data_IF_107960623211
#
_entry.id   IF_107960623211
#
_cell.length_a   1.000
_cell.length_b   1.000
_cell.length_c   1.000
_cell.angle_alpha   90.00
_cell.angle_beta   90.00
_cell.angle_gamma   90.00
#
_symmetry.space_group_name_H-M   'P 1'
#
loop_
_entity.id
_entity.type
_entity.pdbx_description
1 polymer ?
#
# COMPACT_ATOMS: atom_id res chain seq x y z
N UNK A 1 -5.44 -2.13 -5.15
CA UNK A 1 -5.32 -0.36 -4.66
C UNK A 1 -3.64 0.48 -3.56
N UNK A 2 -3.31 1.01 -4.33
CA UNK A 2 -2.10 1.71 -2.99
C UNK A 2 -2.60 2.79 -2.82
N UNK A 3 -2.21 3.83 -1.75
CA UNK A 3 -2.33 4.96 -1.11
C UNK A 3 -0.84 5.30 -1.03
N UNK A 4 -1.10 6.47 -1.72
CA UNK A 4 0.56 7.01 -2.07
C UNK A 4 0.22 9.22 -1.00
N UNK A 5 1.25 9.05 -0.38
CA UNK A 5 1.33 10.23 -0.10
C UNK A 5 3.11 10.85 0.02
N UNK A 6 3.53 11.62 -0.05
CA UNK A 6 4.67 12.40 -0.62
C UNK A 6 6.11 11.64 0.77
N UNK A 7 5.96 11.07 1.29
CA UNK A 7 6.80 9.89 1.98
C UNK A 7 6.05 9.03 2.85
N UNK A 8 5.24 8.04 1.95
CA UNK A 8 4.92 6.73 2.35
C UNK A 8 3.96 6.28 1.35
N UNK A 9 4.11 5.27 0.88
CA UNK A 9 2.94 4.28 0.36
C UNK A 9 2.60 3.09 0.97
N UNK A 10 1.36 2.97 0.89
CA UNK A 10 0.88 1.69 1.74
C UNK A 10 0.24 0.60 0.10
N UNK A 11 0.09 -0.76 0.31
CA UNK A 11 -0.67 -1.62 -0.05
C UNK A 11 -1.78 -2.43 0.51
N UNK A 12 -3.19 -2.34 0.87
CA UNK A 12 -3.45 -3.01 1.62
C UNK A 12 -3.77 -4.29 0.76
N UNK A 13 -3.33 -5.46 1.48
CA UNK A 13 -3.94 -7.43 0.81
C UNK A 13 -5.52 -7.08 1.10
N UNK A 14 -6.01 -7.26 1.81
CA UNK A 14 -7.52 -6.36 2.05
C UNK A 14 -8.22 -5.71 2.24
N UNK A 15 -9.44 -5.85 1.54
CA UNK A 15 -9.94 -4.16 1.86
C UNK A 15 -11.19 -3.71 2.30
N UNK A 16 -12.33 -3.48 2.22
CA UNK A 16 -13.51 -3.09 2.84
C UNK A 16 -14.20 -4.57 3.26
N UNK A 17 -13.80 -5.17 3.77
CA UNK A 17 -14.01 -6.41 5.06
C UNK A 17 -14.09 -6.24 6.58
N UNK A 18 -15.03 -6.84 7.00
CA UNK A 18 -14.59 -6.71 8.67
C UNK A 18 -13.67 -7.20 8.98
N UNK A 19 -13.13 -6.94 10.05
CA UNK A 19 -11.72 -7.18 10.80
C UNK A 19 -11.56 -8.64 11.37
N UNK A 20 -12.87 -9.18 11.54
CA UNK A 20 -13.10 -10.91 11.86
C UNK A 20 -12.61 -11.78 11.17
N UNK A 21 -13.13 -11.07 9.32
CA UNK A 21 -13.23 -11.89 8.35
C UNK A 21 -11.77 -11.62 7.17
N UNK A 22 -10.80 -11.36 8.00
CA UNK A 22 -9.63 -10.69 7.59
C UNK A 22 -8.83 -11.79 7.48
N UNK A 23 -8.32 -12.63 8.52
CA UNK A 23 -7.32 -13.81 8.06
C UNK A 23 -7.78 -15.02 7.99
N UNK A 24 -8.99 -15.44 7.85
CA UNK A 24 -9.65 -16.12 6.98
C UNK A 24 -9.85 -16.05 5.40
N UNK A 25 -9.52 -14.80 5.01
CA UNK A 25 -9.18 -14.28 3.84
C UNK A 25 -8.07 -14.21 3.26
N UNK A 26 -7.30 -13.82 4.18
CA UNK A 26 -5.58 -14.27 3.96
C UNK A 26 -4.98 -15.52 3.28
N UNK A 27 -4.40 -15.40 2.32
CA UNK A 27 -3.55 -16.61 1.44
C UNK A 27 -2.46 -16.07 1.08
N UNK A 28 -1.51 -17.00 0.54
CA UNK A 28 -0.01 -16.53 0.07
C UNK A 28 -0.28 -16.47 -1.24
N UNK A 29 -1.14 -16.83 -1.83
CA UNK A 29 -1.70 -16.25 -3.55
C UNK A 29 -1.74 -14.75 -3.91
N UNK A 30 -3.00 -14.58 -2.66
CA UNK A 30 -3.65 -13.25 -2.28
C UNK A 30 -2.64 -11.92 -1.97
N UNK A 31 -1.58 -12.19 -1.07
CA UNK A 31 -0.72 -11.68 -0.45
C UNK A 31 0.82 -11.37 -2.33
N UNK A 32 1.04 -12.54 -2.47
CA UNK A 32 1.47 -12.56 -3.47
C UNK A 32 1.35 -11.44 -4.49
N UNK A 33 -0.28 -11.66 -4.85
CA UNK A 33 -0.89 -11.01 -5.72
C UNK A 33 -0.90 -9.31 -5.81
N UNK A 34 -1.42 -9.15 -4.33
CA UNK A 34 -0.93 -7.50 -4.16
C UNK A 34 0.36 -7.11 -4.03
N UNK A 35 1.51 -8.23 -3.57
CA UNK A 35 3.14 -7.65 -3.48
C UNK A 35 3.24 -7.33 -5.02
N UNK A 36 3.37 -8.19 -6.17
CA UNK A 36 3.50 -8.28 -7.63
C UNK A 36 2.99 -7.02 -8.02
N UNK A 37 1.56 -7.06 -8.06
CA UNK A 37 0.92 -5.67 -8.35
C UNK A 37 1.32 -4.39 -7.53
N UNK A 38 1.71 -4.27 -6.62
CA UNK A 38 2.85 -2.69 -5.72
C UNK A 38 3.75 -2.94 -6.43
N UNK A 39 4.85 -3.77 -6.59
CA UNK A 39 5.65 -3.86 -7.30
C UNK A 39 6.40 -3.23 -8.81
N UNK A 40 5.26 -3.91 -9.53
CA UNK A 40 5.20 -3.65 -10.81
C UNK A 40 4.56 -2.22 -11.17
N UNK A 41 3.81 -1.78 -9.84
CA UNK A 41 3.24 0.10 -10.04
C UNK A 41 3.97 0.68 -9.72
N UNK A 42 5.15 0.24 -8.66
CA UNK A 42 6.03 0.74 -8.26
C UNK A 42 7.24 1.21 -9.81
N UNK A 43 7.39 0.54 -10.38
CA UNK A 43 8.15 0.46 -11.39
C UNK A 43 7.47 1.12 -12.24
N UNK A 44 5.55 1.09 -12.78
CA UNK A 44 5.33 1.17 -13.87
C UNK A 44 4.87 2.73 -13.44
N UNK A 45 4.48 3.25 -12.43
CA UNK A 45 3.98 5.04 -12.28
C UNK A 45 4.71 5.32 -11.20
N UNK A 46 6.03 5.39 -10.93
CA UNK A 46 6.58 5.75 -10.20
C UNK A 46 8.18 5.78 -10.78
N UNK A 47 8.58 4.77 -11.44
CA UNK A 47 9.19 4.98 -11.97
C UNK A 47 11.24 4.59 -11.36
N UNK A 48 10.76 3.34 -10.27
CA UNK A 48 11.75 2.86 -9.59
C UNK A 48 11.50 1.82 -10.34
N UNK A 49 13.36 1.30 -10.61
CA UNK A 49 13.43 0.41 -11.16
C UNK A 49 13.65 -0.79 -10.77
N UNK A 50 14.31 -0.62 -9.43
CA UNK A 50 14.42 -1.68 -8.56
C UNK A 50 13.58 -1.55 -6.98
N UNK A 51 11.96 -1.55 -6.74
CA UNK A 51 11.50 -1.54 -6.29
C UNK A 51 11.70 -2.30 -4.72
N UNK A 52 11.85 -1.81 -3.36
CA UNK A 52 12.22 -2.44 -2.29
C UNK A 52 10.46 -2.20 -1.77
N UNK A 53 9.98 -3.76 -1.29
CA UNK A 53 8.76 -3.77 -0.61
C UNK A 53 8.88 -4.33 0.86
N UNK A 54 8.18 -3.37 1.87
CA UNK A 54 8.61 -4.18 3.64
C UNK A 54 7.04 -4.46 3.80
N UNK A 55 6.99 -5.98 3.91
CA UNK A 55 6.04 -6.54 4.51
C UNK A 55 5.24 -6.40 5.97
N UNK A 56 3.98 -5.82 6.29
CA UNK A 56 3.62 -6.03 7.48
C UNK A 56 3.63 -7.54 8.21
N UNK A 57 3.43 -7.48 9.28
CA UNK A 57 3.35 -8.89 10.09
C UNK A 57 1.69 -8.34 10.11
N UNK A 58 0.60 -9.64 10.45
CA UNK A 58 -0.46 -9.42 10.51
C UNK A 58 -0.92 -9.32 11.93
N UNK A 59 -0.58 -10.22 12.54
CA UNK A 59 -0.84 -10.59 14.24
C UNK A 59 0.77 -9.47 15.02
N UNK A 60 0.35 -8.56 16.35
CA UNK A 60 1.46 -7.84 17.28
C UNK A 60 2.38 -8.49 17.06
N UNK A 61 3.63 -8.21 17.29
CA UNK A 61 4.68 -8.59 17.25
C UNK A 61 5.45 -9.37 15.87
N UNK A 62 4.62 -9.36 14.85
CA UNK A 62 4.85 -10.53 13.46
C UNK A 62 4.98 -11.78 14.02
N UNK A 63 3.74 -11.94 14.89
CA UNK A 63 3.38 -13.12 15.37
C UNK A 63 4.15 -13.56 16.38
N UNK A 64 5.29 -13.35 16.51
CA UNK A 64 6.12 -13.84 18.00
C UNK A 64 6.75 -15.35 17.89
N UNK A 65 7.36 -15.61 16.87
CA UNK A 65 7.26 -17.34 16.15
C UNK A 65 6.07 -18.02 16.30
N UNK A 66 4.80 -17.25 16.13
CA UNK A 66 3.27 -18.54 16.42
C UNK A 66 3.03 -18.13 17.31
N UNK A 67 3.55 -17.45 18.94
CA UNK A 67 3.10 -17.43 20.25
C UNK A 67 1.29 -16.84 20.48
N UNK A 68 1.74 -15.60 19.19
CA UNK A 68 0.51 -14.89 18.82
C UNK A 68 -0.04 -15.05 17.42
N UNK A 69 0.20 -15.87 16.94
CA UNK A 69 -0.75 -16.45 15.45
C UNK A 69 0.50 -17.06 14.67
N UNK A 70 -0.14 -17.65 13.99
CA UNK A 70 0.63 -18.25 12.72
C UNK A 70 0.52 -17.98 11.58
N UNK A 71 -0.45 -17.08 11.37
CA UNK A 71 -0.91 -16.40 9.55
C UNK A 71 0.68 -15.71 9.09
N UNK A 72 1.69 -15.52 10.22
CA UNK A 72 2.66 -15.15 9.60
C UNK A 72 4.06 -16.25 8.82
N UNK A 73 3.58 -17.35 9.70
CA UNK A 73 4.92 -18.82 9.73
C UNK A 73 3.84 -19.35 7.93
N UNK A 74 2.35 -19.06 8.21
CA UNK A 74 1.43 -19.99 7.42
C UNK A 74 1.06 -19.52 6.28
N UNK A 75 1.44 -17.79 6.37
CA UNK A 75 0.64 -17.55 4.69
C UNK A 75 1.37 -16.34 4.73
N UNK A 76 2.13 -15.30 5.26
CA UNK A 76 3.38 -14.22 4.84
C UNK A 76 4.37 -14.65 4.40
N UNK A 77 5.54 -15.73 5.34
CA UNK A 77 6.50 -15.78 5.05
C UNK A 77 6.74 -16.23 3.81
N UNK A 78 5.84 -17.70 3.45
CA UNK A 78 6.18 -18.23 1.76
C UNK A 78 5.73 -16.83 0.97
N UNK A 79 4.35 -16.36 1.03
CA UNK A 79 4.03 -15.33 0.34
C UNK A 79 5.14 -14.51 -0.01
N UNK A 80 6.38 -14.32 0.77
CA UNK A 80 7.42 -13.10 1.30
C UNK A 80 8.99 -14.07 -0.17
N UNK A 81 8.63 -15.24 0.25
CA UNK A 81 9.93 -16.32 -0.28
C UNK A 81 9.31 -16.32 -1.42
N UNK A 82 8.54 -16.45 -2.07
CA UNK A 82 8.11 -16.74 -3.38
C UNK A 82 8.32 -15.94 -3.83
N UNK A 83 7.71 -14.41 -3.63
CA UNK A 83 8.47 -13.05 -4.52
C UNK A 83 9.49 -13.03 -4.36
N UNK A 84 10.43 -13.41 -3.52
CA UNK A 84 12.01 -13.25 -3.70
C UNK A 84 12.33 -14.00 -4.68
N UNK A 85 12.11 -15.40 -4.85
CA UNK A 85 12.16 -16.42 -5.62
C UNK A 85 12.10 -16.14 -7.24
N UNK A 86 10.88 -14.73 -7.06
CA UNK A 86 10.74 -14.02 -8.60
C UNK A 86 12.00 -12.93 -8.83
N UNK A 87 12.64 -12.92 -8.19
CA UNK A 87 13.90 -11.85 -8.28
C UNK A 87 13.58 -10.05 -7.49
N UNK A 88 12.24 -10.01 -6.72
CA UNK A 88 12.27 -9.10 -5.78
C UNK A 88 12.62 -8.76 -4.77
N UNK A 89 13.06 -7.23 -4.23
CA UNK A 89 13.66 -6.93 -2.98
C UNK A 89 12.56 -6.84 -2.37
N UNK A 90 11.89 -8.02 -1.70
CA UNK A 90 11.27 -8.06 -0.25
C UNK A 90 11.51 -8.20 1.20
N UNK A 91 11.10 -7.45 1.96
CA UNK A 91 11.69 -7.42 3.34
C UNK A 91 10.30 -8.38 4.53
N UNK A 92 10.62 -8.14 5.70
CA UNK A 92 9.20 -8.72 6.49
C UNK A 92 9.32 -10.10 6.97
N UNK A 93 8.24 -10.52 7.49
CA UNK A 93 7.53 -9.92 7.98
C UNK A 93 7.58 -8.76 9.03
N UNK A 94 7.10 -7.87 9.00
CA UNK A 94 7.73 -6.87 10.67
C UNK A 94 6.91 -6.34 11.35
N UNK A 95 6.89 -6.24 12.33
CA UNK A 95 5.63 -5.17 13.53
C UNK A 95 5.52 -4.52 12.96
N UNK A 96 3.90 -4.62 12.75
CA UNK A 96 3.70 -3.37 12.19
C UNK A 96 3.99 -1.80 12.82
N UNK A 97 3.62 -1.90 14.00
CA UNK A 97 3.97 -0.57 14.86
C UNK A 97 5.72 -0.13 14.78
N UNK A 98 6.38 -0.59 14.05
CA UNK A 98 8.11 -0.26 14.04
C UNK A 98 8.01 0.42 12.66
N UNK A 99 7.04 0.04 11.41
CA UNK A 99 7.44 0.45 10.14
C UNK A 99 7.12 1.53 9.53
N UNK A 100 6.52 2.22 10.17
CA UNK A 100 6.26 3.69 9.93
C UNK A 100 7.25 4.94 9.72
N UNK A 101 7.48 4.73 11.06
CA UNK A 101 8.57 6.01 11.83
C UNK A 101 10.01 6.70 10.33
N UNK A 102 10.00 7.30 10.28
CA UNK A 102 11.09 7.98 9.34
C UNK A 102 12.08 7.08 8.73
N UNK A 103 13.33 6.46 9.99
CA UNK A 103 14.06 5.65 9.76
C UNK A 103 13.76 4.74 9.03
N UNK A 104 12.96 4.04 9.55
CA UNK A 104 11.88 2.76 8.61
C UNK A 104 11.13 2.40 6.89
N UNK A 105 11.21 4.19 7.33
CA UNK A 105 10.29 4.67 5.55
C UNK A 105 11.23 4.67 4.77
N UNK A 106 12.43 4.81 5.09
CA UNK A 106 14.21 5.07 4.47
C UNK A 106 14.67 3.84 3.77
N UNK A 107 13.94 2.79 4.13
CA UNK A 107 14.37 1.37 3.95
C UNK A 107 13.42 0.77 2.96
N UNK A 108 12.54 0.96 2.12
CA UNK A 108 11.17 0.74 1.55
C UNK A 108 10.68 1.94 0.73
N UNK A 109 9.93 1.39 -0.14
CA UNK A 109 9.44 2.12 -1.28
C UNK A 109 7.51 2.38 -0.96
N UNK A 110 7.84 0.60 -0.75
CA UNK A 110 6.17 0.97 -0.29
C UNK A 110 6.15 -0.23 0.90
N UNK A 111 5.04 -0.11 1.35
CA UNK A 111 4.52 -1.09 2.67
C UNK A 111 3.34 -2.00 2.25
N UNK A 112 3.68 -2.99 2.27
CA UNK A 112 2.34 -4.19 2.18
C UNK A 112 2.02 -4.70 3.47
N UNK A 113 0.61 -4.41 3.73
CA UNK A 113 -0.48 -4.26 4.86
C UNK A 113 -1.08 -5.40 4.72
N UNK A 114 -1.77 -6.18 5.55
CA UNK A 114 -2.56 -6.74 5.75
C UNK A 114 -3.67 -6.88 5.76
N UNK A 115 -4.20 -5.78 6.37
CA UNK A 115 -6.10 -5.13 6.31
C UNK A 115 -5.76 -3.66 5.96
N UNK A 116 -7.16 -3.04 5.27
CA UNK A 116 -7.48 -2.09 5.63
C UNK A 116 -6.52 -0.40 6.28
N UNK A 117 -7.06 -0.54 7.97
CA UNK A 117 -6.69 0.35 8.58
C UNK A 117 -4.96 0.10 8.97
N UNK A 118 -4.61 -1.01 8.55
CA UNK A 118 -2.86 -0.92 9.10
C UNK A 118 -2.34 -0.05 7.73
N UNK A 119 -3.08 -0.39 6.25
CA UNK A 119 -2.29 0.63 5.77
C UNK A 119 -2.98 1.95 5.41
N UNK A 120 -4.09 2.75 5.97
CA UNK A 120 -4.51 3.78 5.95
C UNK A 120 -4.30 4.46 6.92
N UNK A 121 -4.17 4.04 8.50
CA UNK A 121 -4.11 5.13 9.84
C UNK A 121 -2.51 5.35 9.03
N UNK A 122 -1.74 4.56 9.29
CA UNK A 122 -0.55 5.33 9.01
C UNK A 122 -0.23 6.56 7.81
N UNK A 123 -0.66 6.01 6.85
CA UNK A 123 -0.90 7.24 5.89
C UNK A 123 -1.51 8.56 6.12
N UNK A 124 -2.91 8.71 6.57
CA UNK A 124 -3.90 9.04 6.71
C UNK A 124 -2.98 9.94 8.21
N UNK A 125 -2.13 9.88 9.01
CA UNK A 125 -1.44 10.59 10.17
C UNK A 125 -0.62 11.27 9.75
N UNK A 126 0.30 11.04 8.69
CA UNK A 126 1.26 11.44 8.07
C UNK A 126 0.66 12.58 7.06
N UNK A 127 -0.01 12.60 6.06
CA UNK A 127 -0.57 12.76 4.58
C UNK A 127 -2.30 12.44 4.27
N UNK A 128 -2.52 13.21 5.40
CA UNK A 128 -4.40 13.42 5.39
C UNK A 128 -4.92 14.09 4.44
N UNK A 129 -4.09 15.55 3.78
CA UNK A 129 -4.62 16.23 2.68
C UNK A 129 -4.35 15.75 1.52
N UNK A 130 -3.12 15.41 1.04
CA UNK A 130 -2.66 14.75 -0.20
C UNK A 130 -2.31 13.59 -0.23
N UNK A 131 -2.76 12.93 0.62
CA UNK A 131 -3.06 11.47 0.55
C UNK A 131 -3.82 11.39 -1.18
N UNK A 132 -3.20 9.89 -1.86
CA UNK A 132 -3.53 9.49 -3.59
C UNK A 132 -3.99 8.57 -3.26
N UNK A 133 -5.40 8.03 -3.99
CA UNK A 133 -5.47 6.14 -4.03
C UNK A 133 -5.34 6.44 -5.40
N UNK A 134 -4.42 5.19 -5.81
CA UNK A 134 -4.08 4.63 -6.98
C UNK A 134 -4.47 3.38 -7.26
N UNK A 135 -5.28 3.25 -8.50
CA UNK A 135 -5.56 1.76 -8.89
C UNK A 135 -4.57 1.43 -9.69
N UNK A 136 -3.72 -0.15 -9.27
CA UNK A 136 -2.46 -0.75 -9.76
C UNK A 136 -3.37 -1.45 -11.20
N UNK A 137 -2.50 -2.08 -11.65
CA UNK A 137 -2.65 -3.34 -13.03
C UNK A 137 -3.70 -2.77 -13.83
N UNK A 138 -3.81 -1.55 -13.78
CA UNK A 138 -4.88 -0.70 -14.85
C UNK A 138 -3.94 -0.65 -16.06
N UNK A 139 -4.22 -0.57 -17.62
CA UNK A 139 -3.56 -0.21 -18.68
C UNK A 139 -3.42 1.35 -18.94
N UNK A 140 -4.40 1.65 -18.24
CA UNK A 140 -4.29 3.50 -18.03
C UNK A 140 -4.11 4.03 -16.39
N UNK A 141 -3.91 5.21 -16.48
CA UNK A 141 -3.55 6.04 -15.18
C UNK A 141 -4.96 5.85 -14.19
N UNK A 142 -5.33 5.43 -13.34
CA UNK A 142 -6.40 6.27 -12.34
C UNK A 142 -5.94 6.52 -10.80
N UNK A 143 -5.86 7.55 -10.75
CA UNK A 143 -5.83 8.39 -9.37
C UNK A 143 -7.02 8.86 -8.82
N UNK A 144 -7.38 8.63 -7.33
CA UNK A 144 -8.27 10.00 -7.24
C UNK A 144 -7.76 10.00 -5.77
N UNK A 145 -8.65 10.73 -5.06
CA UNK A 145 -8.80 11.38 -3.62
C UNK A 145 -8.93 10.52 -2.81
N UNK A 146 -8.58 10.57 -1.51
CA UNK A 146 -8.60 9.11 -0.47
C UNK A 146 -9.69 10.04 0.63
N UNK A 147 -10.68 10.60 0.14
CA UNK A 147 -11.80 11.03 0.94
C UNK A 147 -13.30 10.59 0.29
N UNK A 148 -14.39 10.44 1.55
CA UNK A 148 -15.87 10.55 1.05
C UNK A 148 -15.82 11.38 0.30
N UNK A 149 -17.32 11.65 -0.63
CA UNK A 149 -18.42 12.53 -1.06
C UNK A 149 -18.60 13.95 -0.67
N UNK A 150 -18.53 13.79 0.92
CA UNK A 150 -18.28 14.81 1.89
C UNK A 150 -20.19 15.87 1.59
N UNK A 151 -21.29 15.22 1.11
CA UNK A 151 -22.27 15.71 1.51
C UNK A 151 -22.77 16.87 2.08
N UNK A 152 -22.29 16.85 3.45
CA UNK A 152 -22.86 17.78 3.92
C UNK A 152 -21.82 19.37 3.90
N UNK A 153 -20.95 19.35 3.07
CA UNK A 153 -20.24 20.67 2.40
C UNK A 153 -20.76 20.53 0.90
N UNK A 154 -21.43 20.33 0.07
CA UNK A 154 -22.10 20.18 -1.17
C UNK A 154 -22.89 21.79 -1.30
N UNK A 155 -22.42 22.12 -2.37
CA UNK A 155 -22.56 23.50 -3.03
C UNK A 155 -22.61 24.86 -1.62
N UNK A 156 -21.42 24.33 -0.71
CA UNK A 156 -21.30 25.40 0.12
C UNK A 156 -20.09 25.88 0.02
N UNK A 157 -19.22 25.89 -1.08
CA UNK A 157 -18.37 26.26 -1.71
C UNK A 157 -17.17 26.56 -0.49
N UNK A 158 -17.44 25.07 0.60
CA UNK A 158 -16.23 24.76 1.38
C UNK A 158 -14.88 23.75 1.23
N UNK A 159 -15.37 23.27 -0.14
CA UNK A 159 -14.53 21.59 0.07
C UNK A 159 -12.77 22.76 -0.57
N UNK A 160 -11.85 21.37 -0.05
CA UNK A 160 -10.32 21.39 0.05
C UNK A 160 -10.36 20.86 -0.66
N UNK A 161 -9.44 21.66 -1.83
CA UNK A 161 -9.34 21.27 -3.50
C UNK A 161 -7.59 20.28 -3.18
N UNK A 162 -7.18 20.25 -2.32
CA UNK A 162 -5.59 19.87 -2.21
C UNK A 162 -5.28 18.47 -2.10
N UNK A 163 -6.45 17.28 -1.88
CA UNK A 163 -5.95 16.09 -2.10
C UNK A 163 -6.75 15.81 -4.02
N UNK A 164 -7.75 16.60 -4.43
CA UNK A 164 -7.88 16.44 -5.72
C UNK A 164 -6.95 16.85 -6.73
N UNK A 165 -6.06 17.98 -6.01
CA UNK A 165 -4.81 18.67 -7.21
C UNK A 165 -3.45 17.48 -6.88
N UNK A 166 -2.90 17.38 -5.65
CA UNK A 166 -2.29 15.66 -5.46
C UNK A 166 -2.77 14.88 -6.36
N UNK A 167 -4.13 13.99 -6.21
CA UNK A 167 -4.35 13.34 -7.16
C UNK A 167 -4.14 13.18 -8.92
N UNK A 168 -4.26 14.91 -9.34
CA UNK A 168 -3.89 15.17 -10.45
C UNK A 168 -2.73 15.22 -10.99
N UNK A 169 -1.67 15.85 -9.88
CA UNK A 169 -0.13 15.81 -9.99
C UNK A 169 0.13 14.23 -10.37
N UNK A 170 -0.45 13.60 -9.62
CA UNK A 170 0.36 12.01 -9.42
C UNK A 170 -0.30 11.49 -10.84
N UNK A 171 -1.66 11.66 -11.68
CA UNK A 171 -2.18 11.20 -12.64
C UNK A 171 -0.95 11.29 -13.82
N UNK A 172 -0.62 13.33 -13.76
CA UNK A 172 0.81 13.42 -15.03
C UNK A 172 1.75 13.00 -14.76
N UNK A 173 2.55 13.08 -13.65
CA UNK A 173 3.83 12.35 -13.02
C UNK A 173 3.71 10.54 -13.53
N UNK A 174 2.84 9.56 -13.14
CA UNK A 174 2.76 8.89 -13.49
C UNK A 174 2.29 8.19 -15.02
N UNK A 175 2.04 9.52 -15.73
CA UNK A 175 1.50 9.22 -17.26
C UNK A 175 2.58 9.42 -18.14
N UNK A 176 3.46 10.60 -17.55
CA UNK A 176 5.17 11.12 -18.31
C UNK A 176 5.86 10.07 -18.13
N UNK A 177 6.21 9.24 -17.00
CA UNK A 177 6.84 7.84 -16.88
C UNK A 177 6.26 6.70 -17.75
N UNK A 178 5.00 6.70 -17.92
CA UNK A 178 4.78 5.70 -18.65
C UNK A 178 4.76 5.84 -19.91
N UNK A 179 5.01 7.39 -20.64
CA UNK A 179 5.70 7.01 -22.07
C UNK A 179 6.89 6.97 -22.34
N UNK A 180 7.83 7.00 -21.37
CA UNK A 180 9.17 7.06 -21.27
C UNK A 180 9.68 5.86 -21.13
N UNK A 181 9.14 4.80 -21.44
CA UNK A 181 9.32 2.95 -20.95
C UNK A 181 8.56 2.30 -21.76
N UNK A 182 7.76 3.04 -22.63
CA UNK A 182 6.28 2.37 -23.83
C UNK A 182 7.48 2.34 -25.11
#
# INVERSE_FOLDING_TARGET
>A
MMLAGPTLRTVPVTTHLPLADVAGTLSVSLIEARGRAALRGLQRNFGIAEPRLAVAGFNPHAGEGGALGREEIDLIIPAIENLRAEGWHVTGPHPADTMFHTAARARYDAALCMYHDQALIPLKALHFEDGVNITLGLPIVRTAPDHGTAFDIAGADRADPRAMAAAIRQAEASAAIRATRG
#
